data_IF_768390133340
#
_entry.id   IF_768390133340
#
_cell.length_a   1.000
_cell.length_b   1.000
_cell.length_c   1.000
_cell.angle_alpha   90.00
_cell.angle_beta   90.00
_cell.angle_gamma   90.00
#
_symmetry.space_group_name_H-M   'P 1'
#
loop_
_entity.id
_entity.type
_entity.pdbx_description
1 polymer ?
#
# COMPACT_ATOMS: atom_id res chain seq x y z
N UNK A 1 -5.38 27.57 10.54
CA UNK A 1 -4.77 26.05 10.19
C UNK A 1 -5.78 25.10 9.74
N UNK A 2 -6.80 24.75 9.09
CA UNK A 2 -6.95 23.92 8.88
C UNK A 2 -6.60 22.38 9.06
N UNK A 3 -6.53 22.10 10.26
CA UNK A 3 -6.48 20.73 9.83
C UNK A 3 -7.65 19.91 9.37
N UNK A 4 -7.37 19.37 8.32
CA UNK A 4 -8.42 18.05 7.87
C UNK A 4 -8.28 16.62 8.86
N UNK A 5 -9.38 16.65 9.33
CA UNK A 5 -9.23 15.38 9.62
C UNK A 5 -9.50 14.06 8.93
N UNK A 6 -8.85 13.73 7.83
CA UNK A 6 -8.91 12.64 7.29
C UNK A 6 -9.47 11.21 8.11
N UNK A 7 -10.27 10.31 7.58
CA UNK A 7 -11.13 9.49 8.72
C UNK A 7 -10.08 8.87 8.83
N UNK A 8 -10.34 8.00 10.61
CA UNK A 8 -8.94 7.37 10.68
C UNK A 8 -8.43 6.15 9.97
N UNK A 9 -9.45 5.81 9.48
CA UNK A 9 -9.05 4.77 8.68
C UNK A 9 -8.45 4.17 7.28
N UNK A 10 -8.10 6.25 6.69
CA UNK A 10 -7.25 6.25 5.48
C UNK A 10 -5.93 6.10 6.32
N UNK A 11 -5.40 6.79 7.29
CA UNK A 11 -4.03 6.60 7.98
C UNK A 11 -4.05 4.89 8.34
N UNK A 12 -4.99 4.12 8.45
CA UNK A 12 -5.12 2.81 8.26
C UNK A 12 -4.79 2.02 7.25
N UNK A 13 -5.35 2.31 6.27
CA UNK A 13 -4.58 2.25 4.82
C UNK A 13 -3.39 2.91 4.62
N UNK A 14 -3.29 3.92 5.07
CA UNK A 14 -1.59 4.21 4.43
C UNK A 14 -0.37 3.38 5.33
N UNK A 15 -0.62 3.03 6.81
CA UNK A 15 0.06 2.64 7.69
C UNK A 15 0.38 0.96 6.94
N UNK A 16 -1.07 -0.29 6.94
CA UNK A 16 -0.91 -1.15 5.87
C UNK A 16 -0.46 -1.42 4.91
N UNK A 17 -0.82 -0.43 3.64
CA UNK A 17 -0.28 -0.03 2.71
C UNK A 17 0.95 0.17 2.66
N UNK A 18 1.75 1.21 3.56
CA UNK A 18 3.34 0.90 3.01
C UNK A 18 3.57 -0.37 3.85
N UNK A 19 3.31 -1.44 4.37
CA UNK A 19 3.84 -2.39 4.93
C UNK A 19 4.12 -3.44 3.94
N UNK A 20 2.88 -3.87 3.34
CA UNK A 20 2.40 -5.09 2.34
C UNK A 20 2.74 -4.75 0.86
N UNK A 21 3.02 -3.49 0.05
CA UNK A 21 3.21 -3.00 -0.41
C UNK A 21 2.80 -3.78 -1.83
N UNK A 22 0.68 -3.76 -1.67
CA UNK A 22 0.09 -4.37 -2.68
C UNK A 22 -0.11 -2.76 -3.53
N UNK A 23 -0.96 -3.38 -4.88
CA UNK A 23 -1.70 -1.97 -5.63
C UNK A 23 -2.73 -1.79 -4.69
N UNK A 24 -3.47 -0.56 -4.66
CA UNK A 24 -4.96 -0.09 -4.01
C UNK A 24 -5.75 -1.05 -4.24
N UNK A 25 -6.14 -2.22 -5.60
CA UNK A 25 -7.39 -2.80 -5.52
C UNK A 25 -7.56 -3.59 -4.67
N UNK A 26 -6.37 -3.84 -4.81
CA UNK A 26 -5.89 -5.59 -3.98
C UNK A 26 -5.80 -5.28 -2.59
N UNK A 27 -5.08 -4.17 -2.18
CA UNK A 27 -5.15 -3.84 -0.86
C UNK A 27 -6.29 -3.56 0.19
N UNK A 28 -7.41 -2.61 -0.99
CA UNK A 28 -8.61 -2.73 -0.44
C UNK A 28 -10.01 -3.88 -0.52
N UNK A 29 -9.14 -5.02 -1.63
CA UNK A 29 -9.77 -6.44 -1.60
C UNK A 29 -9.59 -6.78 -0.08
N UNK A 30 -8.56 -6.75 0.47
CA UNK A 30 -8.43 -7.82 1.75
C UNK A 30 -9.15 -7.87 2.75
N UNK A 31 -10.04 -8.95 3.09
CA UNK A 31 -10.71 -9.71 3.82
C UNK A 31 -9.58 -10.04 4.75
N UNK A 32 -10.51 -10.08 5.83
CA UNK A 32 -10.15 -10.82 7.28
C UNK A 32 -9.47 -12.32 7.31
N UNK A 33 -10.64 -12.52 6.44
CA UNK A 33 -10.57 -14.58 6.34
C UNK A 33 -9.03 -14.40 5.30
N UNK A 34 -9.01 -13.80 4.80
CA UNK A 34 -7.53 -13.92 3.78
C UNK A 34 -6.31 -14.16 4.44
N UNK A 35 -6.33 -13.38 6.20
CA UNK A 35 -4.77 -13.52 7.12
C UNK A 35 -5.22 -14.67 7.62
N UNK A 36 -3.84 -15.23 8.29
CA UNK A 36 -3.61 -16.54 8.48
C UNK A 36 -2.84 -16.74 9.53
N UNK A 37 -2.71 -16.66 10.37
CA UNK A 37 -1.94 -16.57 11.49
C UNK A 37 -1.28 -14.69 11.18
N UNK A 38 0.09 -15.24 11.10
CA UNK A 38 1.03 -13.99 10.76
C UNK A 38 0.94 -14.12 8.86
N UNK A 39 0.70 -14.35 8.43
CA UNK A 39 0.16 -14.32 6.51
C UNK A 39 -0.36 -13.81 6.25
N UNK A 40 -0.81 -13.16 4.88
CA UNK A 40 -1.81 -12.49 4.19
C UNK A 40 -1.41 -13.61 3.08
N UNK A 41 -3.06 -14.25 2.07
CA UNK A 41 -2.85 -14.82 1.10
C UNK A 41 -3.90 -14.27 0.36
N UNK A 42 -3.40 -14.00 -0.96
CA UNK A 42 -4.28 -13.33 -1.46
C UNK A 42 -4.24 -13.27 -3.02
N UNK A 43 -5.07 -13.58 -4.01
CA UNK A 43 -5.18 -13.40 -5.40
C UNK A 43 -5.15 -12.08 -6.11
N UNK A 44 -3.82 -11.40 -6.70
CA UNK A 44 -3.92 -10.75 -7.63
C UNK A 44 -4.78 -10.29 -8.56
N UNK A 45 -5.97 -9.24 -8.25
CA UNK A 45 -6.49 -8.51 -9.39
C UNK A 45 -6.10 -8.71 -10.95
N UNK A 46 -4.80 -8.10 -10.61
CA UNK A 46 -4.60 -7.35 -11.86
C UNK A 46 -3.55 -8.75 -12.74
N UNK A 47 -3.13 -9.51 -12.16
CA UNK A 47 -1.80 -10.61 -13.03
C UNK A 47 -2.62 -11.99 -12.17
N UNK A 48 -3.49 -12.05 -11.69
CA UNK A 48 -4.35 -13.39 -11.10
C UNK A 48 -2.92 -14.25 -10.23
N UNK A 49 -2.22 -13.69 -9.91
CA UNK A 49 -0.71 -14.63 -9.06
C UNK A 49 -1.08 -14.44 -7.84
N UNK A 50 -0.80 -15.60 -7.28
CA UNK A 50 -0.88 -15.35 -5.38
C UNK A 50 0.01 -14.72 -4.73
N UNK A 51 -0.49 -14.06 -4.04
CA UNK A 51 0.49 -13.56 -3.46
C UNK A 51 0.73 -14.04 -1.73
N UNK A 52 1.51 -14.47 -1.41
CA UNK A 52 1.83 -15.01 -0.48
C UNK A 52 2.96 -13.85 0.48
N UNK A 53 1.93 -13.08 1.54
CA UNK A 53 2.79 -12.15 2.22
C UNK A 53 2.63 -12.50 3.42
N UNK A 54 4.36 -12.56 4.15
CA UNK A 54 4.51 -12.76 5.37
C UNK A 54 4.09 -11.06 6.34
N UNK A 55 3.35 -11.30 7.12
CA UNK A 55 3.10 -9.93 8.32
C UNK A 55 4.41 -9.56 9.25
N UNK A 56 4.72 -8.17 9.20
CA UNK A 56 5.69 -7.70 10.35
C UNK A 56 4.69 -7.67 11.53
N UNK A 57 5.69 -7.02 12.71
CA UNK A 57 5.03 -7.11 14.17
C UNK A 57 3.77 -6.23 14.05
N UNK A 58 4.48 -5.08 12.87
CA UNK A 58 3.60 -3.70 13.02
C UNK A 58 2.21 -4.00 12.10
N UNK A 59 2.08 -4.45 10.69
CA UNK A 59 1.03 -4.93 10.06
C UNK A 59 0.33 -5.96 11.25
N UNK A 60 0.37 -6.93 11.80
CA UNK A 60 0.27 -7.48 12.69
C UNK A 60 -0.94 -6.80 13.89
N UNK A 61 -0.30 -6.12 14.70
CA UNK A 61 -0.70 -5.21 15.65
C UNK A 61 -1.65 -4.11 15.11
N UNK A 62 -1.67 -3.40 13.61
CA UNK A 62 -2.98 -2.97 13.00
C UNK A 62 -3.93 -3.43 12.63
N UNK A 63 -3.45 -5.00 12.34
CA UNK A 63 -4.91 -5.81 11.47
C UNK A 63 -5.61 -6.10 12.67
N UNK A 64 -4.96 -6.28 13.89
CA UNK A 64 -5.27 -7.02 15.02
C UNK A 64 -6.15 -6.26 15.61
N UNK A 65 -5.72 -4.91 16.08
CA UNK A 65 -6.59 -3.87 16.55
C UNK A 65 -7.78 -3.76 15.54
N UNK A 66 -7.86 -3.21 14.29
CA UNK A 66 -9.06 -3.30 13.46
C UNK A 66 -9.75 -4.44 13.78
N UNK A 67 -9.33 -5.32 13.67
CA UNK A 67 -10.29 -6.88 14.19
C UNK A 67 -11.20 -6.60 15.14
N UNK A 68 -9.98 -6.11 16.38
CA UNK A 68 -11.08 -5.46 17.73
C UNK A 68 -11.85 -4.65 17.56
N UNK A 69 -11.69 -3.75 16.99
CA UNK A 69 -12.86 -2.04 16.68
C UNK A 69 -13.93 -2.69 15.99
N UNK A 70 -13.35 -3.36 15.30
CA UNK A 70 -14.57 -3.91 14.13
C UNK A 70 -14.86 -5.45 13.49
N UNK A 71 -15.55 -6.05 14.83
CA UNK A 71 -15.30 -7.64 14.74
C UNK A 71 -16.56 -8.40 13.14
N UNK A 72 -17.09 -7.32 13.07
CA UNK A 72 -18.58 -7.73 12.32
C UNK A 72 -18.31 -7.52 10.61
N UNK A 73 -17.27 -6.81 10.71
CA UNK A 73 -15.93 -6.87 9.13
C UNK A 73 -16.01 -7.72 8.55
N UNK A 74 -15.96 -7.67 7.15
CA UNK A 74 -15.66 -8.60 6.44
C UNK A 74 -14.56 -8.58 5.73
N UNK A 75 -14.19 -6.88 5.48
CA UNK A 75 -13.14 -6.31 4.91
C UNK A 75 -12.56 -6.21 5.27
N UNK A 76 -11.06 -5.42 5.46
CA UNK A 76 -9.95 -5.07 6.30
C UNK A 76 -10.04 -3.48 6.49
N UNK A 77 -10.54 -2.98 5.12
CA UNK A 77 -11.17 -1.73 5.03
C UNK A 77 -12.64 -1.49 4.35
N UNK A 78 -13.84 -1.59 5.69
CA UNK A 78 -14.93 -1.75 4.60
C UNK A 78 -15.50 -0.09 5.13
N UNK A 79 -16.38 -0.23 3.74
CA UNK A 79 -16.72 1.27 3.94
C UNK A 79 -18.03 0.88 5.60
N UNK A 80 -18.23 1.94 5.82
CA UNK A 80 -19.34 2.43 6.41
C UNK A 80 -20.59 2.66 5.95
N UNK A 81 -21.89 1.93 6.50
CA UNK A 81 -23.15 1.78 5.90
C UNK A 81 -23.48 3.04 6.05
N UNK A 82 -24.09 3.73 4.71
CA UNK A 82 -24.90 5.41 4.99
C UNK A 82 -26.22 4.37 4.18
N UNK A 83 -27.35 5.16 5.04
CA UNK A 83 -28.53 5.20 4.69
C UNK A 83 -28.64 4.40 3.61
N UNK A 84 -28.37 4.90 2.18
CA UNK A 84 -28.55 4.06 0.73
C UNK A 84 -27.84 2.60 0.34
N UNK A 85 -27.14 1.95 1.85
CA UNK A 85 -26.66 0.63 1.80
C UNK A 85 -26.69 0.14 2.42
N UNK A 86 -28.04 0.11 2.98
CA UNK A 86 -28.99 -0.83 3.68
C UNK A 86 -29.16 -2.36 3.58
N UNK A 87 -29.49 -1.97 2.32
CA UNK A 87 -29.55 -3.75 1.42
C UNK A 87 -28.55 -4.49 0.69
N UNK A 88 -27.63 -3.76 0.57
CA UNK A 88 -26.22 -4.13 -0.10
C UNK A 88 -25.46 -4.99 0.81
N UNK A 89 -24.42 -6.11 0.23
CA UNK A 89 -23.84 -6.41 1.26
C UNK A 89 -22.17 -5.72 1.23
N UNK A 90 -21.64 -5.94 2.81
CA UNK A 90 -20.65 -5.49 2.64
C UNK A 90 -19.97 -4.87 2.06
N UNK A 91 -18.97 -3.73 1.16
CA UNK A 91 -18.15 -2.93 0.57
C UNK A 91 -17.29 -2.75 1.22
N UNK A 92 -15.63 -2.74 0.33
CA UNK A 92 -14.78 -2.08 0.86
C UNK A 92 -15.24 -0.70 0.78
N UNK A 93 -14.03 0.09 0.88
CA UNK A 93 -13.95 1.09 0.50
C UNK A 93 -13.19 1.63 -0.55
N UNK A 94 -13.39 2.95 -1.42
CA UNK A 94 -13.58 2.92 -2.78
C UNK A 94 -12.07 3.23 -2.74
N UNK A 95 -11.72 3.09 -3.85
CA UNK A 95 -10.12 3.33 -4.56
C UNK A 95 -10.18 5.16 -4.76
N UNK A 96 -11.44 5.41 -4.83
CA UNK A 96 -11.92 7.48 -4.95
C UNK A 96 -11.72 7.70 -3.99
N UNK A 97 -12.38 7.43 -2.77
CA UNK A 97 -11.99 7.53 -1.31
C UNK A 97 -10.73 8.12 -0.92
N UNK A 98 -10.19 6.96 -1.19
CA UNK A 98 -8.55 6.75 -0.88
C UNK A 98 -7.71 7.92 -1.55
N UNK A 99 -7.75 7.77 -2.85
CA UNK A 99 -7.41 8.69 -3.71
C UNK A 99 -7.54 10.37 -3.20
N UNK A 100 -8.79 10.80 -3.22
CA UNK A 100 -9.27 12.03 -2.65
C UNK A 100 -8.48 12.40 -1.53
N UNK A 101 -8.17 11.57 -0.51
CA UNK A 101 -7.79 11.47 1.30
C UNK A 101 -6.46 11.67 0.94
N UNK A 102 -6.03 10.73 0.28
CA UNK A 102 -3.95 11.18 0.01
C UNK A 102 -3.93 12.41 -1.08
N UNK A 103 -4.69 12.49 -2.09
CA UNK A 103 -4.77 13.83 -2.59
C UNK A 103 -4.32 15.09 -1.62
N UNK A 104 -5.55 15.31 -1.02
CA UNK A 104 -5.60 16.46 0.01
C UNK A 104 -4.67 16.59 0.80
N UNK A 105 -3.94 15.39 1.61
CA UNK A 105 -2.92 15.31 2.35
C UNK A 105 -1.64 15.84 1.31
N UNK A 106 -1.46 15.68 0.23
CA UNK A 106 -0.18 15.77 -0.46
C UNK A 106 -0.37 17.31 -0.50
N UNK A 107 -1.78 17.92 -0.97
CA UNK A 107 -1.97 19.50 -1.27
C UNK A 107 -1.63 20.50 -0.03
N UNK A 108 -1.63 19.61 1.45
CA UNK A 108 -1.56 20.51 2.46
C UNK A 108 -0.03 20.59 2.59
N UNK A 109 0.88 19.48 2.20
CA UNK A 109 2.24 18.89 2.44
C UNK A 109 2.93 19.80 1.29
N UNK A 110 2.34 19.79 0.51
CA UNK A 110 3.39 20.15 -0.48
C UNK A 110 3.71 19.33 -1.46
N UNK A 111 3.02 17.89 -1.67
CA UNK A 111 3.92 16.88 -2.14
C UNK A 111 2.86 15.89 -2.86
N UNK A 112 3.10 15.21 -3.76
CA UNK A 112 2.27 14.67 -4.66
C UNK A 112 1.86 13.43 -4.59
N UNK A 113 1.23 13.15 -3.64
CA UNK A 113 0.75 11.93 -2.77
C UNK A 113 -0.53 11.18 -3.19
N UNK A 114 -0.29 10.20 -3.80
CA UNK A 114 -1.20 9.10 -4.00
C UNK A 114 -1.84 8.10 -4.06
N UNK A 115 -2.64 6.82 -4.49
CA UNK A 115 -2.80 5.64 -3.86
C UNK A 115 -1.49 4.44 -4.21
N UNK A 116 -0.52 4.92 -4.81
CA UNK A 116 0.69 4.50 -5.38
C UNK A 116 1.92 4.83 -4.68
N UNK A 117 1.64 6.00 -3.83
CA UNK A 117 3.01 6.36 -3.19
C UNK A 117 3.59 5.27 -1.84
N UNK A 118 2.71 5.30 -1.15
CA UNK A 118 2.97 3.49 -0.13
C UNK A 118 3.92 2.53 -0.67
N UNK A 119 3.29 2.05 -1.91
CA UNK A 119 3.96 1.01 -2.50
C UNK A 119 5.51 1.31 -3.15
N UNK A 120 5.53 2.56 -3.53
CA UNK A 120 6.69 3.23 -4.23
C UNK A 120 7.19 3.53 -2.86
N UNK A 121 7.37 4.34 -2.01
CA UNK A 121 7.80 4.07 -0.59
C UNK A 121 8.53 3.13 -0.36
N UNK A 122 7.85 1.94 -0.08
CA UNK A 122 7.99 0.51 0.42
C UNK A 122 9.41 0.21 -0.88
N UNK A 123 9.29 -0.09 -1.76
CA UNK A 123 10.01 -0.41 -3.04
C UNK A 123 11.53 0.34 -2.58
N UNK A 124 11.40 1.58 -2.65
CA UNK A 124 12.73 3.17 -2.83
C UNK A 124 13.10 2.73 -1.24
N UNK A 125 12.47 2.06 -0.33
CA UNK A 125 13.27 2.24 1.17
C UNK A 125 14.25 0.56 1.83
N UNK A 126 13.27 -0.34 0.41
CA UNK A 126 13.76 -1.71 0.32
C UNK A 126 15.16 -1.62 -0.72
N UNK A 127 14.88 -0.87 -1.98
CA UNK A 127 16.04 -0.78 -2.27
C UNK A 127 17.31 -0.29 -1.36
N UNK A 128 17.27 0.87 -0.88
CA UNK A 128 18.14 2.00 -0.58
C UNK A 128 18.82 0.90 1.03
N UNK A 129 17.91 -0.06 1.39
CA UNK A 129 18.69 -0.63 2.29
C UNK A 129 19.71 -2.08 1.73
N UNK A 130 19.07 -2.32 0.33
CA UNK A 130 20.03 -3.71 -0.08
C UNK A 130 20.61 -3.62 -1.42
N UNK A 131 20.55 -2.64 -2.11
CA UNK A 131 21.01 -2.18 -3.33
C UNK A 131 20.82 -3.42 -4.22
N UNK A 132 19.11 -4.23 -3.91
CA UNK A 132 19.01 -5.05 -4.93
C UNK A 132 17.85 -5.40 -5.45
N UNK A 133 17.92 -4.46 -6.81
CA UNK A 133 16.85 -4.50 -7.61
C UNK A 133 15.49 -5.82 -7.56
N UNK A 134 16.44 -6.70 -7.60
CA UNK A 134 15.92 -8.36 -7.69
C UNK A 134 15.13 -8.64 -6.32
N UNK A 135 15.21 -8.28 -5.17
CA UNK A 135 14.23 -8.38 -4.24
C UNK A 135 13.38 -7.36 -4.21
N UNK A 136 13.42 -5.78 -4.51
CA UNK A 136 12.31 -5.32 -5.02
C UNK A 136 11.29 -5.27 -5.79
N UNK A 137 11.32 -6.12 -7.28
CA UNK A 137 10.97 -6.81 -8.44
C UNK A 137 10.35 -8.18 -7.46
N UNK A 138 10.71 -8.52 -6.79
CA UNK A 138 9.75 -10.16 -5.92
C UNK A 138 9.10 -8.99 -5.24
N UNK A 139 8.72 -8.46 -4.41
CA UNK A 139 8.22 -7.99 -3.86
C UNK A 139 7.14 -7.25 -3.92
N UNK A 140 7.32 -6.29 -5.25
CA UNK A 140 6.34 -5.63 -5.93
C UNK A 140 5.77 -6.34 -6.70
N UNK A 141 6.35 -8.05 -6.59
CA UNK A 141 5.96 -8.48 -8.26
C UNK A 141 5.40 -8.08 -9.47
N UNK A 142 6.73 -7.04 -9.42
CA UNK A 142 7.05 -6.80 -11.23
C UNK A 142 8.00 -7.94 -12.41
N UNK A 143 7.83 -7.60 -13.39
CA UNK A 143 8.54 -8.41 -14.45
C UNK A 143 9.92 -7.96 -15.05
N UNK A 144 10.09 -6.73 -14.94
CA UNK A 144 10.78 -5.65 -15.34
C UNK A 144 11.73 -4.75 -14.65
N UNK A 145 12.93 -4.90 -14.79
CA UNK A 145 13.78 -3.86 -14.25
C UNK A 145 13.52 -2.46 -13.93
N UNK A 146 13.40 -2.06 -15.44
CA UNK A 146 13.70 -1.04 -16.07
C UNK A 146 12.55 0.02 -15.05
N UNK A 147 11.28 -1.35 -15.02
CA UNK A 147 9.53 -0.63 -14.78
C UNK A 147 9.81 -0.34 -13.47
N UNK A 148 10.67 -1.55 -12.55
CA UNK A 148 10.92 -1.00 -11.03
C UNK A 148 12.05 -0.07 -10.74
N UNK A 149 12.90 0.39 -11.12
CA UNK A 149 13.69 1.27 -10.91
C UNK A 149 13.44 2.67 -11.12
N UNK A 150 12.32 2.88 -12.20
CA UNK A 150 11.20 4.03 -12.99
C UNK A 150 10.48 4.50 -11.69
N UNK A 151 9.52 3.35 -11.74
CA UNK A 151 8.70 3.06 -10.28
C UNK A 151 8.85 3.66 -9.03
N UNK A 152 10.45 3.24 -8.65
CA UNK A 152 10.35 3.63 -7.31
C UNK A 152 11.12 5.01 -7.34
N UNK A 153 11.59 5.88 -8.43
CA UNK A 153 12.15 6.90 -8.64
C UNK A 153 13.40 6.51 -8.75
N UNK A 154 14.15 5.51 -9.18
CA UNK A 154 15.87 5.66 -9.28
C UNK A 154 15.74 6.12 -10.72
N UNK A 155 16.42 7.54 -10.91
CA UNK A 155 16.30 8.15 -12.04
C UNK A 155 17.74 7.82 -12.83
N UNK A 156 17.54 8.43 -14.42
CA UNK A 156 19.23 8.63 -14.85
C UNK A 156 20.07 9.36 -14.51
N UNK A 157 19.77 10.84 -13.89
CA UNK A 157 20.53 11.45 -13.10
C UNK A 157 21.08 10.27 -11.56
N UNK A 158 20.45 9.55 -11.23
CA UNK A 158 21.21 8.87 -10.25
C UNK A 158 22.14 8.22 -10.96
N UNK A 159 22.16 7.81 -11.80
CA UNK A 159 23.03 6.53 -13.06
C UNK A 159 24.08 7.78 -13.47
N UNK A 160 23.90 8.79 -13.63
CA UNK A 160 25.12 9.29 -14.26
C UNK A 160 25.87 10.54 -12.96
N UNK A 161 25.08 9.93 -11.57
CA UNK A 161 26.34 10.41 -10.91
C UNK A 161 26.87 9.03 -10.31
N UNK A 162 26.62 7.97 -10.48
CA UNK A 162 27.79 6.98 -10.22
C UNK A 162 28.84 7.11 -11.47
N UNK A 163 28.82 7.50 -12.34
CA UNK A 163 29.52 7.59 -13.87
C UNK A 163 30.43 8.60 -13.24
N UNK A 164 30.22 9.69 -12.53
CA UNK A 164 30.73 10.69 -12.07
C UNK A 164 31.70 10.19 -10.54
N UNK A 165 30.94 9.85 -9.58
CA UNK A 165 31.92 9.43 -8.29
C UNK A 165 32.46 8.22 -8.02
N UNK A 166 32.63 7.05 -8.96
CA UNK A 166 33.09 5.63 -9.16
C UNK A 166 34.53 5.96 -9.89
N UNK A 167 35.60 6.43 -9.00
CA UNK A 167 37.03 6.40 -9.35
C UNK A 167 37.44 4.85 -9.18
N UNK A 168 38.01 4.30 -9.76
CA UNK A 168 38.38 2.66 -9.97
C UNK A 168 40.02 2.93 -9.76
#
# INVERSE_FOLDING_TARGET
MTSIRCHPQMADVWHIGLNLALRISDLLSIRFEDIHGDRLIIRESKTGKLANIQLNTKAQQHIARLREQHPDHIYLFQSHRCQQLKNKPPQPITRRAVSMAFQQVGQELNIALGTHSMRKTRGYFLYQSTKDIGRVMKMLRHTSEGVTLRYIGITQDEVDKDFVSLEL
#
